data_IF_160261534481
#
_entry.id   IF_160261534481
#
_cell.length_a   1.000
_cell.length_b   1.000
_cell.length_c   1.000
_cell.angle_alpha   90.00
_cell.angle_beta   90.00
_cell.angle_gamma   90.00
#
_symmetry.space_group_name_H-M   'P 1'
#
loop_
_entity.id
_entity.type
_entity.pdbx_description
1 polymer ?
#
# COMPACT_ATOMS: atom_id res chain seq x y z
N UNK A 1 -1.96 26.01 20.83
CA UNK A 1 -1.93 24.12 20.61
C UNK A 1 -0.56 23.79 21.41
N UNK A 2 -0.11 22.88 22.39
CA UNK A 2 1.09 22.33 22.83
C UNK A 2 1.50 21.59 21.59
N UNK A 3 2.69 22.39 21.59
CA UNK A 3 3.37 21.74 19.99
C UNK A 3 4.85 21.66 20.84
N UNK A 4 5.71 20.64 19.95
CA UNK A 4 6.92 20.37 20.20
C UNK A 4 7.98 21.37 18.85
N UNK A 5 9.10 21.98 18.66
CA UNK A 5 9.84 22.34 17.68
C UNK A 5 10.51 20.54 17.06
N UNK A 6 9.95 20.53 15.24
CA UNK A 6 10.29 19.34 14.39
C UNK A 6 11.63 18.50 14.97
N UNK A 7 12.70 19.38 15.37
CA UNK A 7 14.02 18.85 15.70
C UNK A 7 14.21 18.08 16.88
N UNK A 8 13.91 18.08 18.09
CA UNK A 8 13.08 17.31 19.02
C UNK A 8 12.92 15.85 18.92
N UNK A 9 12.49 15.32 17.63
CA UNK A 9 11.66 14.47 16.97
C UNK A 9 13.44 13.38 16.48
N UNK A 10 14.40 14.25 16.40
CA UNK A 10 15.62 13.64 15.82
C UNK A 10 16.09 12.85 17.06
N UNK A 11 15.62 13.11 18.12
CA UNK A 11 16.67 12.40 19.20
C UNK A 11 15.97 11.36 20.21
N UNK A 12 17.51 10.10 20.18
CA UNK A 12 16.02 9.08 20.75
C UNK A 12 15.58 9.29 22.14
N UNK A 13 15.98 10.45 22.80
CA UNK A 13 15.36 10.24 24.66
C UNK A 13 13.91 10.79 24.32
N UNK A 14 13.89 11.88 23.17
CA UNK A 14 12.12 12.25 23.41
C UNK A 14 11.63 11.18 22.80
N UNK A 15 11.87 10.53 21.42
CA UNK A 15 10.82 9.34 21.47
C UNK A 15 10.92 8.34 21.90
N UNK A 16 11.44 7.95 22.98
CA UNK A 16 11.45 7.04 23.84
C UNK A 16 10.71 7.62 25.19
N UNK A 17 10.40 8.74 25.39
CA UNK A 17 9.26 9.55 26.33
C UNK A 17 8.45 9.68 25.60
N UNK A 18 7.62 9.46 24.65
CA UNK A 18 6.94 10.20 23.81
C UNK A 18 6.23 9.00 22.97
N UNK A 19 4.86 8.95 22.54
CA UNK A 19 4.22 7.72 21.43
C UNK A 19 4.94 7.32 20.15
N UNK A 20 5.93 8.71 19.62
CA UNK A 20 6.51 8.95 18.38
C UNK A 20 7.17 7.70 17.61
N UNK A 21 6.44 6.78 17.22
CA UNK A 21 6.81 5.73 16.23
C UNK A 21 7.27 6.01 15.32
N UNK A 22 7.59 5.01 14.21
CA UNK A 22 7.27 4.91 12.72
C UNK A 22 6.69 5.05 11.92
N UNK A 23 5.13 4.31 12.30
CA UNK A 23 4.19 4.94 11.66
C UNK A 23 3.69 6.54 11.56
N UNK A 24 3.91 6.90 12.81
CA UNK A 24 3.70 8.17 12.98
C UNK A 24 4.42 9.82 12.84
N UNK A 25 6.01 9.32 12.76
CA UNK A 25 7.02 9.57 12.33
C UNK A 25 6.67 9.57 10.40
N UNK A 26 6.17 8.27 9.84
CA UNK A 26 5.74 8.59 8.36
C UNK A 26 4.68 9.63 8.49
N UNK A 27 3.80 8.91 8.96
CA UNK A 27 2.62 10.39 8.72
C UNK A 27 2.99 11.53 8.69
N UNK A 28 3.69 11.87 9.45
CA UNK A 28 4.11 13.61 9.85
C UNK A 28 4.92 13.98 8.60
N UNK A 29 5.92 12.99 8.02
CA UNK A 29 6.58 13.35 6.53
C UNK A 29 5.61 13.11 5.55
N UNK A 30 4.72 12.25 5.00
CA UNK A 30 3.49 12.66 4.54
C UNK A 30 2.63 14.28 4.11
N UNK A 31 2.49 14.02 5.23
CA UNK A 31 1.52 15.45 5.39
C UNK A 31 2.47 16.94 5.47
N UNK A 32 3.59 16.72 5.74
CA UNK A 32 4.79 17.76 5.39
C UNK A 32 4.96 17.94 3.75
N UNK A 33 5.06 16.62 2.85
CA UNK A 33 5.07 16.04 1.47
C UNK A 33 3.54 16.98 0.82
N UNK A 34 2.67 16.63 1.59
CA UNK A 34 1.28 17.18 1.26
C UNK A 34 1.18 18.66 0.99
N UNK A 35 1.63 19.43 1.96
CA UNK A 35 1.63 20.76 2.33
C UNK A 35 2.58 21.22 1.27
N UNK A 36 3.92 20.63 1.62
CA UNK A 36 4.83 21.25 0.19
C UNK A 36 3.60 21.38 -0.81
N UNK A 37 3.96 20.11 -1.44
CA UNK A 37 3.35 19.61 -2.66
C UNK A 37 1.77 21.21 -3.01
N UNK A 38 0.98 21.39 -2.43
CA UNK A 38 -0.07 22.42 -1.94
C UNK A 38 0.15 23.85 -2.57
N UNK A 39 1.12 23.90 -1.23
CA UNK A 39 2.32 25.29 -1.75
C UNK A 39 2.69 25.40 -2.99
N UNK A 40 3.39 24.65 -3.68
CA UNK A 40 4.13 24.64 -4.77
C UNK A 40 2.90 24.74 -5.79
N UNK A 41 1.61 24.14 -5.86
CA UNK A 41 0.85 24.33 -6.59
C UNK A 41 0.10 25.28 -6.85
N UNK A 42 0.19 26.76 -5.63
CA UNK A 42 -0.08 28.01 -5.60
C UNK A 42 0.98 29.24 -6.53
N UNK A 43 1.90 28.03 -6.73
CA UNK A 43 3.05 28.82 -7.64
C UNK A 43 3.85 29.35 -6.65
N UNK A 44 4.04 28.74 -5.36
CA UNK A 44 4.65 29.75 -4.13
C UNK A 44 6.09 28.38 -3.97
N UNK A 45 7.33 28.94 -3.55
CA UNK A 45 8.22 28.00 -3.10
C UNK A 45 8.70 28.55 -1.57
N UNK A 46 8.78 27.12 -0.83
CA UNK A 46 8.44 27.72 0.46
C UNK A 46 10.36 28.19 0.84
N UNK A 47 11.53 27.61 -0.03
CA UNK A 47 12.85 27.85 0.08
C UNK A 47 14.00 27.66 1.37
N UNK A 48 12.74 28.32 2.26
CA UNK A 48 14.00 27.78 3.96
C UNK A 48 13.41 26.30 4.44
N UNK A 49 13.42 24.72 3.94
CA UNK A 49 13.05 23.69 4.49
C UNK A 49 13.72 23.36 5.68
N UNK A 50 13.83 24.12 6.93
CA UNK A 50 14.77 23.76 7.97
C UNK A 50 13.88 23.41 8.72
N UNK A 51 14.58 22.52 9.71
CA UNK A 51 14.17 21.83 10.65
C UNK A 51 13.33 22.49 12.00
N UNK A 52 13.75 23.86 11.85
CA UNK A 52 13.37 24.96 12.88
C UNK A 52 11.90 25.19 12.26
N UNK A 53 11.40 25.28 11.29
CA UNK A 53 10.55 26.30 10.71
C UNK A 53 9.25 25.29 11.11
N UNK A 54 9.37 24.11 11.94
CA UNK A 54 8.32 23.16 11.79
C UNK A 54 7.93 23.02 13.29
N UNK A 55 6.50 23.12 13.46
CA UNK A 55 6.19 22.64 14.94
C UNK A 55 5.24 21.48 15.09
N UNK A 56 5.48 20.64 15.89
CA UNK A 56 4.31 19.25 15.49
C UNK A 56 3.78 19.34 17.16
N UNK A 57 2.75 18.76 16.59
CA UNK A 57 1.24 18.76 17.85
C UNK A 57 1.49 17.55 18.44
N UNK A 58 1.61 18.07 19.68
CA UNK A 58 1.76 16.60 21.10
C UNK A 58 1.60 15.51 20.69
N UNK A 59 0.27 15.20 19.88
CA UNK A 59 -0.31 13.41 20.01
C UNK A 59 0.21 13.09 18.67
N UNK A 60 1.24 14.26 17.69
CA UNK A 60 1.82 13.91 16.54
C UNK A 60 0.74 13.91 15.12
N UNK A 61 -0.27 14.41 15.67
CA UNK A 61 -1.42 14.08 14.21
C UNK A 61 -1.32 15.76 13.66
N UNK A 62 -0.38 16.67 13.69
CA UNK A 62 -0.23 17.75 12.97
C UNK A 62 1.09 18.50 12.88
N UNK A 63 1.32 19.17 12.04
CA UNK A 63 2.65 19.37 11.78
C UNK A 63 2.12 21.55 10.96
N UNK A 64 2.55 22.16 11.69
CA UNK A 64 2.77 23.23 11.45
C UNK A 64 4.15 23.93 10.76
N UNK A 65 3.87 24.60 9.38
CA UNK A 65 4.92 25.41 9.13
C UNK A 65 4.63 26.72 9.84
N UNK A 66 5.95 27.10 9.84
CA UNK A 66 5.89 28.50 10.46
C UNK A 66 6.90 29.58 9.58
N UNK A 67 7.08 31.12 9.83
CA UNK A 67 7.97 31.77 8.99
C UNK A 67 7.82 31.79 7.95
N UNK A 68 5.86 31.49 7.45
CA UNK A 68 5.82 31.49 5.81
C UNK A 68 6.06 32.54 5.29
N UNK A 69 6.21 34.03 5.69
CA UNK A 69 6.66 35.02 5.18
C UNK A 69 7.73 34.95 4.81
N UNK A 70 8.84 34.27 4.37
CA UNK A 70 9.82 34.26 4.04
C UNK A 70 9.70 33.40 2.91
N UNK A 71 8.27 32.82 2.59
CA UNK A 71 7.99 32.22 1.14
C UNK A 71 8.46 33.14 0.04
N UNK A 72 9.03 32.63 -1.09
CA UNK A 72 8.84 32.81 -2.00
C UNK A 72 7.64 32.91 -3.35
N UNK A 73 7.08 34.09 -3.56
CA UNK A 73 5.92 34.66 -4.11
C UNK A 73 6.31 35.04 -5.80
N UNK A 74 5.07 34.97 -6.84
CA UNK A 74 5.41 35.56 -7.75
C UNK A 74 5.97 36.93 -7.76
N UNK A 75 5.63 37.86 -6.67
CA UNK A 75 5.45 38.92 -6.03
C UNK A 75 6.49 39.03 -5.29
N UNK A 76 7.68 38.08 -4.32
CA UNK A 76 8.10 38.69 -3.42
C UNK A 76 9.77 37.52 -3.97
N UNK A 77 10.81 38.41 -4.41
CA UNK A 77 12.12 37.09 -4.58
C UNK A 77 12.23 36.70 -3.19
N UNK A 78 13.06 35.57 -3.07
CA UNK A 78 13.44 34.32 -1.90
C UNK A 78 14.65 35.24 -1.22
N UNK A 79 14.57 34.92 0.21
CA UNK A 79 15.33 36.02 1.23
C UNK A 79 16.67 35.28 1.16
N UNK A 80 16.57 34.12 2.37
CA UNK A 80 17.63 33.19 2.59
C UNK A 80 17.28 31.57 2.16
N UNK A 81 18.48 30.92 2.65
CA UNK A 81 17.93 29.29 2.86
C UNK A 81 19.53 29.11 3.86
N UNK A 82 19.15 28.20 4.65
CA UNK A 82 20.03 27.80 5.75
C UNK A 82 21.26 26.67 4.95
N UNK A 83 22.06 26.99 5.41
CA UNK A 83 23.62 26.28 4.49
C UNK A 83 23.22 24.63 5.02
N UNK A 84 22.90 24.23 5.55
CA UNK A 84 22.75 22.38 5.87
C UNK A 84 21.60 21.99 4.62
N UNK A 85 20.89 22.43 4.32
CA UNK A 85 19.48 22.07 3.89
C UNK A 85 19.81 22.77 2.39
N UNK A 86 21.03 23.61 2.00
CA UNK A 86 20.54 24.29 0.97
C UNK A 86 21.36 22.96 -0.65
N UNK A 87 20.56 22.57 -2.04
CA UNK A 87 21.56 22.14 -2.77
C UNK A 87 22.34 23.14 -3.09
N UNK A 88 24.06 21.89 -2.96
CA UNK A 88 25.27 22.69 -3.54
C UNK A 88 25.01 22.65 -5.36
N UNK A 89 24.23 21.67 -5.95
CA UNK A 89 24.11 21.70 -7.80
C UNK A 89 22.67 22.59 -8.09
N UNK A 90 22.43 23.27 -7.43
CA UNK A 90 21.48 24.18 -7.87
C UNK A 90 21.86 25.73 -7.68
N UNK A 91 21.57 26.43 -8.87
CA UNK A 91 21.77 28.37 -9.27
C UNK A 91 21.07 28.92 -8.57
N UNK A 92 19.46 28.44 -8.75
CA UNK A 92 18.68 29.25 -8.27
C UNK A 92 17.40 28.09 -7.76
N UNK A 93 17.00 28.85 -7.08
CA UNK A 93 15.45 28.25 -6.02
C UNK A 93 14.53 27.79 -6.86
N UNK A 94 13.96 26.38 -7.43
CA UNK A 94 12.91 25.76 -8.01
C UNK A 94 11.97 24.96 -6.44
N UNK A 95 11.01 24.34 -7.30
CA UNK A 95 10.15 23.10 -6.67
C UNK A 95 11.27 22.25 -6.19
N UNK A 96 11.80 21.90 -7.31
CA UNK A 96 13.04 20.61 -7.21
C UNK A 96 14.29 21.04 -5.73
N UNK A 97 14.28 22.87 -5.61
CA UNK A 97 15.24 22.59 -4.25
C UNK A 97 14.75 22.41 -3.19
N UNK A 98 13.18 23.16 -3.00
CA UNK A 98 12.45 22.71 -2.11
C UNK A 98 12.19 21.05 -1.88
N UNK A 99 12.26 20.25 -2.75
CA UNK A 99 12.25 18.50 -2.21
C UNK A 99 13.15 18.54 -2.01
N UNK A 100 14.83 18.79 -2.21
CA UNK A 100 15.95 18.10 -1.53
C UNK A 100 16.34 18.81 -0.29
N UNK A 101 15.48 20.10 0.16
CA UNK A 101 15.66 20.57 1.36
C UNK A 101 14.76 19.51 2.18
N UNK A 102 13.46 19.12 1.92
CA UNK A 102 12.70 18.06 2.27
C UNK A 102 12.94 16.74 2.34
N UNK A 103 14.06 16.84 1.30
CA UNK A 103 14.49 15.24 1.79
C UNK A 103 15.56 15.53 3.23
N UNK A 104 16.30 16.18 3.14
CA UNK A 104 17.28 16.43 4.64
C UNK A 104 16.75 16.43 5.45
N UNK A 105 15.44 16.87 5.48
CA UNK A 105 14.40 17.18 7.00
C UNK A 105 13.78 15.88 7.04
N UNK A 106 12.96 15.28 6.30
CA UNK A 106 12.38 14.51 6.53
C UNK A 106 13.53 13.05 6.44
N UNK A 107 14.52 12.94 6.08
CA UNK A 107 16.09 12.00 6.14
C UNK A 107 16.21 11.98 7.94
N UNK A 108 16.04 13.03 8.16
CA UNK A 108 16.19 13.73 10.08
C UNK A 108 15.61 12.83 10.50
N UNK A 109 14.03 12.94 10.30
CA UNK A 109 12.92 12.38 11.16
C UNK A 109 12.98 11.13 10.96
N UNK A 110 13.55 10.35 9.95
CA UNK A 110 13.85 9.11 10.29
C UNK A 110 14.92 8.25 10.74
N UNK A 111 16.07 9.18 10.67
CA UNK A 111 17.69 8.59 11.22
C UNK A 111 17.98 8.78 12.06
N UNK A 112 17.60 10.64 12.46
CA UNK A 112 17.75 10.97 13.62
C UNK A 112 19.52 12.11 13.16
N UNK A 113 19.86 11.93 12.15
CA UNK A 113 20.92 12.68 11.91
C UNK A 113 20.89 12.87 10.25
N UNK A 114 21.73 14.21 9.87
CA UNK A 114 21.42 14.72 8.59
C UNK A 114 22.43 13.39 7.28
N UNK A 115 21.62 13.26 6.33
CA UNK A 115 22.31 12.06 5.06
C UNK A 115 23.67 12.79 4.91
N UNK A 116 24.27 14.05 5.34
CA UNK A 116 25.86 13.78 4.56
C UNK A 116 26.60 14.59 6.12
N UNK A 117 26.36 14.02 7.17
CA UNK A 117 27.14 13.83 8.23
C UNK A 117 27.69 12.00 8.35
N UNK A 118 28.76 11.89 9.53
CA UNK A 118 29.27 10.75 9.79
C UNK A 118 30.57 10.57 9.11
N UNK A 119 31.15 9.83 9.25
CA UNK A 119 32.54 9.36 8.80
C UNK A 119 32.96 8.88 7.88
N UNK A 120 33.69 9.82 6.77
CA UNK A 120 34.15 9.59 5.37
C UNK A 120 35.52 9.74 5.92
N UNK A 121 36.43 9.08 5.22
CA UNK A 121 37.96 8.81 5.40
C UNK A 121 38.92 10.14 4.84
N UNK A 122 38.10 9.96 3.72
CA UNK A 122 39.28 11.20 2.70
C UNK A 122 39.14 12.58 3.61
N UNK A 123 37.70 12.92 3.89
CA UNK A 123 37.42 14.04 4.46
C UNK A 123 37.28 14.17 6.00
N UNK A 124 38.04 13.19 6.81
CA UNK A 124 38.09 13.44 8.14
C UNK A 124 39.05 14.47 8.79
N UNK A 125 40.02 14.77 8.09
CA UNK A 125 40.44 16.13 8.29
C UNK A 125 40.25 17.29 8.03
N UNK A 126 39.12 17.36 7.39
CA UNK A 126 38.42 18.77 7.35
C UNK A 126 37.32 18.93 8.60
N UNK A 127 37.10 20.39 8.55
CA UNK A 127 36.07 20.66 9.98
C UNK A 127 35.11 20.21 9.38
N UNK A 128 34.07 20.37 10.41
CA UNK A 128 32.17 20.09 10.14
C UNK A 128 31.20 20.35 9.18
N UNK A 129 31.63 22.08 9.56
CA UNK A 129 31.24 22.61 7.92
C UNK A 129 31.57 22.36 6.67
N UNK A 130 33.03 22.35 6.54
CA UNK A 130 33.54 22.21 5.11
C UNK A 130 33.45 20.70 5.03
N UNK A 131 33.30 19.89 5.87
CA UNK A 131 33.10 18.37 5.82
C UNK A 131 31.87 18.46 5.49
N UNK A 132 30.63 18.67 5.89
CA UNK A 132 29.37 19.09 5.26
C UNK A 132 29.21 18.86 3.71
N UNK A 133 29.94 20.48 3.48
CA UNK A 133 29.64 21.43 2.44
C UNK A 133 29.99 20.68 1.53
N UNK A 134 31.44 19.91 1.31
CA UNK A 134 32.22 19.14 0.49
C UNK A 134 31.62 17.79 0.10
N UNK A 135 30.99 17.01 1.40
CA UNK A 135 30.13 16.04 0.97
C UNK A 135 28.44 16.09 0.25
N UNK A 136 28.48 17.28 0.57
CA UNK A 136 27.10 17.56 -0.33
C UNK A 136 27.52 17.40 -1.71
N UNK A 137 28.81 18.63 -2.36
CA UNK A 137 28.76 19.07 -3.36
C UNK A 137 29.69 18.20 -4.22
N UNK A 138 30.04 16.72 -3.21
CA UNK A 138 31.10 15.34 -4.25
C UNK A 138 29.43 14.46 -4.02
N UNK A 139 27.92 14.43 -3.18
CA UNK A 139 26.91 13.83 -2.99
C UNK A 139 27.49 12.43 -2.53
N UNK A 140 27.70 12.71 -1.64
CA UNK A 140 28.50 11.84 -0.91
C UNK A 140 27.44 11.12 0.61
N UNK A 141 26.25 10.62 0.77
CA UNK A 141 25.61 10.50 1.66
C UNK A 141 25.92 9.35 2.88
N UNK A 142 25.58 9.27 3.19
CA UNK A 142 25.64 7.91 4.58
C UNK A 142 24.76 6.59 3.80
N UNK A 143 24.54 6.22 2.50
CA UNK A 143 23.89 5.46 1.46
C UNK A 143 25.14 4.63 1.38
N UNK A 144 26.31 5.29 0.94
CA UNK A 144 27.88 4.49 0.85
C UNK A 144 28.15 3.65 1.72
N UNK A 145 28.48 2.63 1.33
CA UNK A 145 29.05 1.79 2.19
C UNK A 145 30.75 1.94 2.69
N UNK A 146 31.23 2.79 2.15
CA UNK A 146 32.55 3.87 3.03
C UNK A 146 32.18 4.96 3.88
N UNK A 147 31.07 5.13 4.39
CA UNK A 147 30.49 5.93 5.17
C UNK A 147 29.73 5.41 6.38
N UNK A 148 30.57 6.10 7.14
CA UNK A 148 29.48 5.17 8.69
C UNK A 148 29.20 6.35 9.51
N UNK A 149 27.91 5.90 10.24
CA UNK A 149 27.45 7.31 11.13
C UNK A 149 27.17 6.28 12.47
N UNK A 150 26.84 7.34 13.62
CA UNK A 150 26.99 7.05 14.77
C UNK A 150 26.00 5.88 15.18
N UNK A 151 26.29 4.87 15.70
CA UNK A 151 24.85 3.54 16.14
C UNK A 151 23.88 4.17 17.03
N UNK A 152 24.38 5.09 17.67
CA UNK A 152 23.22 6.03 17.88
C UNK A 152 21.88 6.74 17.24
N UNK A 153 22.14 6.48 16.36
CA UNK A 153 21.39 6.78 14.91
C UNK A 153 20.33 5.75 15.07
N UNK A 154 19.25 5.62 14.45
CA UNK A 154 18.61 4.47 13.87
C UNK A 154 19.08 3.96 12.28
N UNK A 155 18.45 2.46 12.11
CA UNK A 155 18.67 1.89 11.12
C UNK A 155 18.58 2.36 9.71
N UNK A 156 18.97 2.40 9.14
CA UNK A 156 18.40 2.61 7.27
C UNK A 156 17.43 1.87 7.16
N UNK A 157 17.37 0.88 7.39
CA UNK A 157 15.90 -0.29 7.14
C UNK A 157 14.93 0.39 7.79
N UNK A 158 14.20 1.04 8.42
CA UNK A 158 13.08 1.79 8.76
C UNK A 158 12.58 2.45 8.58
N UNK A 159 13.65 3.07 7.12
CA UNK A 159 13.04 3.85 5.98
C UNK A 159 12.53 2.94 4.88
N UNK A 160 11.45 3.28 4.58
CA UNK A 160 10.13 2.69 3.50
C UNK A 160 11.15 2.57 2.33
N UNK A 161 11.13 1.23 1.11
CA UNK A 161 11.83 1.62 0.42
C UNK A 161 11.82 2.29 -0.83
N UNK A 162 10.47 3.05 -0.78
CA UNK A 162 10.29 4.01 -1.95
C UNK A 162 11.11 5.15 -1.84
N UNK A 163 11.04 6.06 -0.69
CA UNK A 163 12.09 6.77 -0.38
C UNK A 163 13.25 6.50 0.16
N UNK A 164 14.03 5.24 0.13
CA UNK A 164 14.98 4.99 0.66
C UNK A 164 15.65 5.07 -0.97
N UNK A 165 15.09 4.79 -2.15
CA UNK A 165 15.54 4.82 -3.26
C UNK A 165 15.29 6.28 -4.47
N UNK A 166 14.40 6.76 -3.67
CA UNK A 166 14.50 8.47 -3.68
C UNK A 166 15.33 9.37 -3.13
N UNK A 167 15.50 8.88 -1.41
CA UNK A 167 17.13 9.04 -0.73
C UNK A 167 17.74 9.24 -1.49
N UNK A 168 18.43 8.20 -1.82
CA UNK A 168 19.66 7.46 -3.14
C UNK A 168 19.70 8.01 -4.49
N UNK A 169 18.47 8.34 -4.75
CA UNK A 169 18.47 9.13 -6.15
C UNK A 169 18.94 10.97 -5.89
N UNK A 170 18.06 11.38 -4.85
CA UNK A 170 18.35 12.83 -4.68
C UNK A 170 19.63 13.22 -3.83
N UNK A 171 20.05 12.21 -2.91
CA UNK A 171 21.80 12.62 -2.38
C UNK A 171 22.39 11.96 -3.32
N UNK A 172 22.49 11.26 -3.86
CA UNK A 172 23.59 10.49 -4.80
C UNK A 172 23.16 10.85 -6.09
N UNK A 173 22.38 10.24 -6.62
CA UNK A 173 21.73 10.18 -8.16
C UNK A 173 21.54 11.59 -8.89
N UNK A 174 21.67 12.69 -8.25
CA UNK A 174 22.15 14.31 -9.26
C UNK A 174 20.09 14.49 -9.20
N UNK A 175 19.54 13.72 -9.00
CA UNK A 175 17.83 14.23 -9.43
C UNK A 175 17.46 14.51 -8.84
N UNK A 176 16.65 15.76 -8.39
CA UNK A 176 15.62 16.68 -7.98
C UNK A 176 14.34 16.79 -8.03
N UNK A 177 14.05 15.19 -7.61
CA UNK A 177 12.76 15.25 -8.12
C UNK A 177 11.71 15.05 -7.14
N UNK A 178 10.17 15.36 -6.93
CA UNK A 178 9.74 15.13 -5.86
C UNK A 178 9.45 13.70 -5.17
N UNK A 179 9.11 13.22 -3.68
CA UNK A 179 9.29 12.30 -3.16
C UNK A 179 8.17 11.46 -3.65
N UNK A 180 8.28 9.74 -3.17
CA UNK A 180 7.03 9.30 -4.37
C UNK A 180 5.75 9.32 -3.29
N UNK A 181 4.79 9.58 -3.83
CA UNK A 181 3.15 9.43 -3.46
C UNK A 181 2.82 8.35 -2.69
N UNK A 182 3.51 7.10 -3.05
CA UNK A 182 3.51 5.85 -2.29
C UNK A 182 4.57 5.09 -1.76
N UNK A 183 4.02 4.22 -0.74
CA UNK A 183 5.00 3.32 0.41
C UNK A 183 5.71 2.11 -0.52
N UNK A 184 4.70 1.54 -1.93
CA UNK A 184 5.53 1.10 -2.44
C UNK A 184 6.53 1.68 -3.12
N UNK A 185 7.91 0.91 -3.77
CA UNK A 185 8.32 0.93 -4.59
C UNK A 185 7.44 0.21 -5.71
N UNK A 186 7.36 1.58 -6.40
CA UNK A 186 6.66 0.86 -7.70
C UNK A 186 7.36 -0.44 -8.35
N UNK A 187 6.62 -1.32 -8.11
CA UNK A 187 7.61 -2.61 -9.15
C UNK A 187 6.82 -1.69 -10.39
N UNK A 188 8.11 -1.40 -11.06
CA UNK A 188 7.88 -0.60 -12.50
C UNK A 188 8.17 -2.43 -12.59
N UNK A 189 6.74 -3.18 -12.55
CA UNK A 189 6.56 -4.55 -13.85
C UNK A 189 7.10 -3.47 -15.11
N UNK A 190 8.15 -3.13 -15.52
CA UNK A 190 7.99 -2.96 -17.18
C UNK A 190 7.28 -3.97 -17.32
N UNK A 191 6.56 -4.22 -18.38
CA UNK A 191 5.99 -5.27 -19.04
C UNK A 191 7.20 -5.87 -20.14
N UNK A 192 7.57 -7.10 -19.63
CA UNK A 192 8.40 -7.87 -20.50
C UNK A 192 7.38 -7.86 -21.44
N UNK A 193 7.37 -6.91 -22.76
CA UNK A 193 6.23 -7.07 -24.01
C UNK A 193 7.21 -7.88 -24.49
N UNK A 194 7.06 -9.51 -24.01
CA UNK A 194 7.43 -10.15 -25.28
C UNK A 194 5.99 -9.85 -26.72
N UNK A 195 7.12 -9.08 -27.30
CA UNK A 195 6.50 -9.15 -28.49
C UNK A 195 6.50 -10.56 -29.01
N UNK A 196 5.66 -11.23 -28.83
CA UNK A 196 5.49 -12.55 -29.46
C UNK A 196 4.94 -12.25 -30.93
N UNK A 197 6.72 -12.32 -31.14
CA UNK A 197 6.04 -12.83 -32.99
C UNK A 197 5.75 -13.95 -33.07
N UNK A 198 4.39 -13.90 -33.16
CA UNK A 198 3.54 -15.40 -33.67
C UNK A 198 3.83 -15.43 -35.12
N UNK A 199 4.54 -16.15 -35.26
CA UNK A 199 4.83 -17.11 -36.54
C UNK A 199 3.56 -18.00 -36.52
N UNK A 200 2.64 -18.04 -35.76
CA UNK A 200 1.89 -19.25 -35.60
C UNK A 200 0.36 -18.44 -35.58
N UNK A 201 -0.83 -18.75 -36.54
CA UNK A 201 -2.31 -18.18 -36.35
C UNK A 201 -2.99 -18.71 -34.87
N UNK A 202 -3.66 -17.36 -34.74
CA UNK A 202 -4.31 -17.81 -33.39
C UNK A 202 -5.55 -18.95 -33.66
N UNK A 203 -5.34 -19.88 -32.96
CA UNK A 203 -6.53 -20.84 -33.17
C UNK A 203 -7.57 -20.62 -31.99
N UNK A 204 -8.72 -20.46 -32.27
CA UNK A 204 -9.71 -20.13 -31.51
C UNK A 204 -10.58 -21.31 -31.70
N UNK A 205 -10.05 -22.63 -30.79
CA UNK A 205 -10.92 -23.62 -30.62
C UNK A 205 -12.71 -23.27 -29.49
N UNK A 206 -13.96 -23.58 -30.00
CA UNK A 206 -14.79 -23.43 -29.18
C UNK A 206 -14.89 -25.18 -28.26
N UNK A 207 -14.39 -24.62 -27.32
CA UNK A 207 -14.80 -25.82 -26.08
C UNK A 207 -16.09 -26.19 -25.44
N UNK A 208 -17.16 -25.32 -25.29
CA UNK A 208 -18.28 -25.72 -25.20
C UNK A 208 -19.16 -24.36 -25.22
N UNK A 209 -20.80 -24.49 -25.96
CA UNK A 209 -21.80 -23.88 -25.30
C UNK A 209 -22.63 -23.77 -24.02
N UNK A 210 -22.72 -22.77 -23.86
CA UNK A 210 -24.07 -22.59 -23.01
C UNK A 210 -25.43 -21.62 -23.26
N UNK A 211 -26.46 -21.92 -22.93
CA UNK A 211 -28.02 -21.75 -23.15
C UNK A 211 -27.68 -19.79 -22.50
N UNK A 212 -27.03 -19.84 -21.68
CA UNK A 212 -27.48 -18.64 -20.88
C UNK A 212 -25.78 -17.85 -20.68
N UNK A 213 -25.92 -16.66 -20.26
CA UNK A 213 -24.66 -16.02 -20.28
C UNK A 213 -24.01 -16.28 -18.74
N UNK A 214 -22.19 -16.18 -19.52
CA UNK A 214 -21.39 -16.84 -18.81
C UNK A 214 -21.19 -15.30 -17.97
N UNK A 215 -21.21 -15.97 -16.77
CA UNK A 215 -20.84 -14.58 -15.30
C UNK A 215 -19.37 -14.90 -15.08
N UNK A 216 -19.18 -16.50 -14.65
CA UNK A 216 -17.51 -16.83 -14.56
C UNK A 216 -17.35 -17.98 -14.55
N UNK A 217 -15.96 -18.35 -14.65
CA UNK A 217 -15.16 -19.37 -15.10
C UNK A 217 -14.14 -19.66 -14.23
N UNK A 218 -14.36 -21.05 -13.61
CA UNK A 218 -12.89 -21.03 -12.93
C UNK A 218 -12.81 -22.85 -13.14
N UNK A 219 -11.56 -23.11 -13.47
CA UNK A 219 -10.93 -24.39 -13.78
C UNK A 219 -9.53 -24.79 -12.63
N UNK A 220 -9.66 -25.86 -11.51
CA UNK A 220 -8.65 -25.75 -10.76
C UNK A 220 -8.29 -27.37 -10.77
N UNK A 221 -7.06 -27.89 -10.87
CA UNK A 221 -6.87 -29.46 -10.53
C UNK A 221 -7.70 -30.34 -11.74
N UNK A 222 -8.54 -30.07 -12.84
CA UNK A 222 -9.56 -30.77 -13.69
C UNK A 222 -10.73 -30.60 -13.36
N UNK A 223 -10.76 -29.75 -12.39
CA UNK A 223 -12.72 -29.32 -12.12
C UNK A 223 -12.95 -27.92 -12.72
N UNK A 224 -13.94 -28.23 -13.48
CA UNK A 224 -14.20 -26.95 -14.51
C UNK A 224 -15.81 -26.42 -13.72
N UNK A 225 -15.59 -25.73 -13.00
CA UNK A 225 -17.01 -24.87 -12.85
C UNK A 225 -17.32 -23.65 -13.73
N UNK A 226 -18.83 -23.63 -14.28
CA UNK A 226 -19.15 -22.50 -15.33
C UNK A 226 -20.22 -22.21 -14.44
N UNK A 227 -19.89 -20.86 -14.01
CA UNK A 227 -21.48 -20.17 -13.61
C UNK A 227 -22.07 -19.46 -14.73
N UNK A 228 -23.35 -19.50 -15.05
CA UNK A 228 -24.07 -18.36 -15.54
C UNK A 228 -25.29 -17.97 -14.85
N UNK A 229 -26.19 -16.91 -15.59
CA UNK A 229 -27.33 -16.46 -14.94
C UNK A 229 -28.06 -16.90 -13.86
N UNK A 230 -28.59 -18.45 -14.59
CA UNK A 230 -29.29 -19.37 -13.46
C UNK A 230 -28.10 -20.94 -13.26
N UNK A 231 -27.87 -20.91 -13.59
CA UNK A 231 -26.74 -22.46 -13.44
C UNK A 231 -25.43 -22.39 -13.23
N UNK A 232 -25.26 -23.11 -12.09
CA UNK A 232 -23.69 -23.70 -12.10
C UNK A 232 -23.58 -25.02 -12.76
N UNK A 233 -22.18 -25.07 -13.78
CA UNK A 233 -22.08 -26.81 -13.81
C UNK A 233 -21.00 -26.86 -13.62
N UNK A 234 -20.73 -28.43 -13.23
CA UNK A 234 -19.24 -29.12 -12.63
C UNK A 234 -20.04 -30.29 -13.58
N UNK A 235 -18.68 -30.37 -14.49
CA UNK A 235 -18.28 -31.46 -15.24
C UNK A 235 -19.81 -31.60 -15.79
N UNK A 236 -20.18 -30.40 -16.91
CA UNK A 236 -21.58 -30.91 -17.28
C UNK A 236 -22.72 -30.58 -16.14
N UNK A 237 -22.74 -31.06 -15.40
CA UNK A 237 -24.21 -31.61 -14.43
C UNK A 237 -24.55 -30.19 -14.38
N UNK A 238 -25.65 -29.66 -14.57
CA UNK A 238 -26.17 -28.51 -14.17
C UNK A 238 -26.92 -28.35 -12.63
N UNK A 239 -26.57 -27.29 -11.94
CA UNK A 239 -27.41 -26.88 -10.67
C UNK A 239 -27.92 -25.61 -11.02
N UNK A 240 -28.88 -24.95 -10.30
CA UNK A 240 -30.25 -24.18 -10.27
C UNK A 240 -29.25 -22.99 -9.35
N UNK A 241 -28.69 -22.19 -9.66
CA UNK A 241 -28.31 -21.09 -8.95
C UNK A 241 -29.03 -20.81 -7.75
N UNK A 242 -29.03 -20.12 -6.55
CA UNK A 242 -29.57 -19.45 -5.18
C UNK A 242 -28.74 -18.03 -5.59
N UNK A 243 -29.42 -16.49 -5.42
CA UNK A 243 -28.99 -15.86 -5.47
C UNK A 243 -28.19 -15.30 -4.37
N UNK A 244 -27.07 -14.67 -5.00
CA UNK A 244 -26.04 -13.99 -3.58
C UNK A 244 -25.81 -15.45 -3.04
N UNK A 245 -25.21 -16.57 -4.39
CA UNK A 245 -24.13 -17.79 -4.13
C UNK A 245 -22.78 -17.73 -3.96
N UNK A 246 -21.62 -18.44 -3.81
CA UNK A 246 -19.87 -18.45 -3.33
C UNK A 246 -20.08 -20.37 -3.98
N UNK A 247 -19.01 -20.01 -4.53
CA UNK A 247 -17.90 -21.03 -4.78
C UNK A 247 -17.17 -21.80 -4.32
N UNK A 248 -16.65 -22.63 -3.69
CA UNK A 248 -15.70 -23.39 -2.88
C UNK A 248 -15.54 -25.06 -3.56
N UNK A 249 -13.63 -25.23 -3.62
CA UNK A 249 -13.43 -26.55 -3.96
C UNK A 249 -12.30 -26.69 -3.05
N UNK A 250 -12.95 -28.36 -2.31
CA UNK A 250 -12.12 -28.43 -0.98
C UNK A 250 -10.69 -28.71 -1.56
N UNK A 251 -9.54 -28.72 -0.44
CA UNK A 251 -8.18 -28.39 -0.89
C UNK A 251 -8.03 -29.83 -1.17
N UNK A 252 -8.31 -31.64 -0.87
CA UNK A 252 -7.23 -32.31 -0.62
C UNK A 252 -8.63 -33.29 -2.03
N UNK A 253 -9.58 -33.33 -1.54
CA UNK A 253 -10.76 -33.91 -2.40
C UNK A 253 -10.92 -33.53 -3.70
N UNK A 254 -10.62 -31.71 -3.98
CA UNK A 254 -11.11 -31.23 -5.04
C UNK A 254 -13.22 -31.19 -5.11
N UNK A 255 -13.89 -31.29 -4.21
CA UNK A 255 -14.83 -31.59 -4.14
C UNK A 255 -15.50 -30.09 -4.00
N UNK A 256 -16.47 -29.92 -5.24
CA UNK A 256 -16.98 -28.43 -5.18
C UNK A 256 -18.37 -28.28 -4.61
N UNK A 257 -18.16 -27.48 -3.51
CA UNK A 257 -19.33 -27.07 -3.33
C UNK A 257 -19.66 -25.60 -2.96
N UNK A 258 -21.14 -25.28 -3.00
CA UNK A 258 -21.90 -23.80 -3.14
C UNK A 258 -22.37 -23.61 -2.18
N UNK A 259 -22.21 -22.26 -1.53
CA UNK A 259 -22.48 -21.56 -0.76
C UNK A 259 -24.05 -20.68 -0.54
N UNK A 260 -24.49 -20.63 0.51
CA UNK A 260 -25.56 -19.07 0.13
C UNK A 260 -26.05 -19.07 1.17
N UNK A 261 -26.55 -17.54 1.70
CA UNK A 261 -27.29 -17.68 3.35
C UNK A 261 -28.29 -17.56 3.01
N UNK A 262 -29.13 -18.22 3.70
CA UNK A 262 -30.50 -18.50 4.35
C UNK A 262 -30.64 -17.52 5.62
N UNK A 263 -31.78 -16.50 5.60
CA UNK A 263 -31.56 -15.73 7.07
C UNK A 263 -30.48 -15.70 7.85
N UNK A 264 -29.94 -14.91 7.20
CA UNK A 264 -28.03 -15.18 7.70
C UNK A 264 -27.21 -16.16 8.08
N UNK A 265 -27.98 -17.11 8.12
CA UNK A 265 -27.19 -18.60 8.12
C UNK A 265 -26.53 -19.45 6.77
N UNK A 266 -25.72 -19.52 7.44
CA UNK A 266 -24.63 -19.91 5.82
C UNK A 266 -25.29 -21.65 5.81
N UNK A 267 -25.84 -21.62 4.58
CA UNK A 267 -25.92 -23.42 3.70
C UNK A 267 -24.58 -23.46 3.20
N UNK A 268 -24.23 -24.78 3.22
CA UNK A 268 -23.23 -25.27 1.99
C UNK A 268 -23.79 -26.62 1.62
N UNK A 269 -23.68 -26.80 0.18
CA UNK A 269 -24.04 -27.90 -0.77
C UNK A 269 -22.84 -28.35 -1.06
N UNK A 270 -23.12 -29.77 -1.42
CA UNK A 270 -21.68 -30.53 -1.75
C UNK A 270 -22.82 -31.02 -3.59
N UNK A 271 -21.65 -30.26 -4.40
CA UNK A 271 -22.31 -30.21 -6.08
C UNK A 271 -22.41 -32.14 -6.50
N UNK A 272 -21.13 -32.74 -6.05
CA UNK A 272 -20.92 -34.38 -6.52
C UNK A 272 -22.14 -35.11 -5.56
N UNK A 273 -22.05 -34.99 -3.97
CA UNK A 273 -22.70 -35.91 -3.58
C UNK A 273 -24.70 -35.49 -3.43
N UNK A 274 -24.73 -33.84 -4.37
CA UNK A 274 -25.96 -33.42 -4.32
C UNK A 274 -26.59 -33.50 -2.37
N UNK A 275 -25.96 -33.33 -2.18
CA UNK A 275 -25.72 -33.62 -0.02
C UNK A 275 -25.75 -31.86 0.73
N UNK A 276 -26.70 -31.30 1.56
CA UNK A 276 -25.99 -30.60 2.37
C UNK A 276 -25.06 -30.78 3.13
N UNK A 277 -24.54 -29.81 3.21
CA UNK A 277 -23.46 -29.56 4.92
C UNK A 277 -23.99 -28.89 5.84
N UNK A 278 -23.92 -29.44 6.87
CA UNK A 278 -24.34 -28.78 8.24
C UNK A 278 -23.53 -28.09 8.78
N UNK A 279 -23.51 -26.79 8.95
CA UNK A 279 -22.81 -25.61 9.60
C UNK A 279 -23.36 -24.62 10.08
N UNK A 280 -23.08 -24.43 11.37
CA UNK A 280 -23.80 -23.34 12.64
C UNK A 280 -22.78 -21.91 12.41
N UNK A 281 -22.71 -21.65 11.31
CA UNK A 281 -22.03 -20.05 10.84
C UNK A 281 -23.31 -19.14 10.36
N UNK A 282 -22.96 -18.00 11.25
CA UNK A 282 -23.85 -16.53 10.73
C UNK A 282 -23.38 -15.54 9.98
N UNK A 283 -24.04 -15.34 8.75
CA UNK A 283 -23.04 -14.15 8.12
C UNK A 283 -23.84 -13.19 7.49
N UNK A 284 -23.49 -11.80 6.69
CA UNK A 284 -24.53 -11.08 6.54
C UNK A 284 -24.32 -10.76 4.82
N UNK A 285 -22.98 -11.27 4.48
CA UNK A 285 -22.78 -11.08 3.10
C UNK A 285 -21.84 -12.48 2.98
N UNK A 286 -21.70 -12.96 1.77
CA UNK A 286 -20.64 -13.74 0.95
C UNK A 286 -20.25 -13.63 -0.07
N UNK A 287 -19.12 -13.85 -0.56
CA UNK A 287 -18.15 -13.93 -1.96
C UNK A 287 -17.60 -15.44 -2.08
N UNK A 288 -17.11 -15.33 -3.13
CA UNK A 288 -16.07 -16.33 -3.86
C UNK A 288 -14.68 -15.80 -4.60
N UNK A 289 -13.59 -16.50 -4.58
CA UNK A 289 -12.59 -15.94 -4.64
C UNK A 289 -11.08 -17.11 -4.99
N UNK A 290 -11.15 -17.50 -5.99
CA UNK A 290 -10.31 -18.67 -6.46
C UNK A 290 -11.11 -19.80 -5.51
N UNK A 291 -11.76 -20.61 -5.96
CA UNK A 291 -12.77 -21.72 -5.39
C UNK A 291 -12.56 -21.91 -3.49
N UNK A 292 -12.69 -20.66 -2.74
CA UNK A 292 -12.64 -20.34 -1.88
C UNK A 292 -14.39 -19.38 -1.36
N UNK A 293 -14.25 -19.88 -0.62
CA UNK A 293 -15.57 -19.04 0.23
C UNK A 293 -15.29 -18.10 1.09
N UNK A 294 -15.90 -16.89 1.15
CA UNK A 294 -15.26 -15.80 2.25
C UNK A 294 -17.09 -15.06 2.71
N UNK A 295 -16.95 -14.71 3.91
CA UNK A 295 -18.17 -14.61 4.94
C UNK A 295 -17.98 -13.23 5.36
N UNK A 296 -18.76 -12.34 5.50
CA UNK A 296 -18.68 -10.88 6.34
C UNK A 296 -19.26 -11.39 7.08
N UNK A 297 -19.31 -10.76 8.49
CA UNK A 297 -20.44 -10.93 9.79
C UNK A 297 -19.98 -9.77 10.67
N UNK A 298 -20.63 -8.51 10.63
CA UNK A 298 -20.37 -7.27 11.66
C UNK A 298 -18.81 -6.82 10.86
N UNK A 299 -18.10 -6.64 11.45
CA UNK A 299 -16.90 -6.02 11.60
C UNK A 299 -15.66 -7.15 11.67
N UNK A 300 -15.85 -8.71 11.01
CA UNK A 300 -14.84 -9.43 10.66
C UNK A 300 -15.35 -10.32 9.15
N UNK A 301 -14.27 -10.50 8.62
CA UNK A 301 -14.20 -11.34 7.52
C UNK A 301 -13.89 -12.67 7.90
N UNK A 302 -14.20 -13.33 7.11
CA UNK A 302 -13.98 -14.86 7.15
C UNK A 302 -14.04 -15.60 6.59
N UNK A 303 -12.80 -16.60 6.33
CA UNK A 303 -12.64 -17.63 5.75
C UNK A 303 -13.24 -18.85 5.81
N UNK A 304 -14.01 -20.05 4.79
CA UNK A 304 -14.61 -21.07 5.01
C UNK A 304 -13.58 -22.15 4.59
N UNK A 305 -12.87 -22.78 5.97
CA UNK A 305 -12.11 -24.29 5.88
C UNK A 305 -12.95 -25.35 5.84
N UNK A 306 -12.60 -26.04 4.48
CA UNK A 306 -13.06 -27.42 4.45
C UNK A 306 -12.07 -28.43 5.52
N UNK A 307 -12.52 -29.10 6.35
CA UNK A 307 -11.76 -30.11 7.62
C UNK A 307 -12.16 -31.54 6.52
N UNK A 308 -11.42 -32.64 5.52
CA UNK A 308 -11.54 -33.68 5.00
C UNK A 308 -11.10 -34.54 5.84
N UNK A 309 -12.07 -34.90 6.31
CA UNK A 309 -11.66 -36.96 7.10
C UNK A 309 -11.92 -37.51 6.23
N UNK A 310 -11.57 -39.07 6.50
CA UNK A 310 -11.66 -40.17 5.52
C UNK A 310 -13.21 -40.13 5.26
N UNK A 311 -14.07 -40.02 5.98
CA UNK A 311 -15.77 -40.80 5.16
C UNK A 311 -16.64 -39.04 5.71
N UNK A 312 -15.87 -37.98 5.69
CA UNK A 312 -16.78 -36.91 5.74
C UNK A 312 -16.17 -35.34 5.87
N UNK A 313 -16.76 -34.41 5.13
CA UNK A 313 -15.99 -33.23 5.27
C UNK A 313 -16.84 -32.16 5.89
N UNK A 314 -16.16 -31.82 7.40
CA UNK A 314 -17.01 -30.60 7.81
C UNK A 314 -16.34 -29.15 7.33
N UNK A 315 -17.05 -28.29 7.50
CA UNK A 315 -16.75 -26.71 7.35
C UNK A 315 -16.05 -26.01 8.95
N UNK A 316 -15.36 -25.17 8.80
CA UNK A 316 -15.46 -24.49 9.88
C UNK A 316 -15.11 -22.91 9.16
N UNK A 317 -15.34 -21.74 9.86
CA UNK A 317 -14.55 -20.41 9.73
C UNK A 317 -13.16 -20.08 10.31
N UNK A 318 -12.05 -19.25 9.66
CA UNK A 318 -11.57 -18.58 9.98
C UNK A 318 -11.62 -17.12 10.02
N UNK A 319 -11.34 -16.41 10.88
CA UNK A 319 -11.18 -14.72 10.47
C UNK A 319 -9.97 -14.65 10.14
N UNK A 320 -9.89 -13.94 8.72
CA UNK A 320 -8.86 -13.32 7.82
C UNK A 320 -8.92 -11.96 8.06
N UNK A 321 -9.72 -11.04 7.89
CA UNK A 321 -9.32 -9.75 8.04
C UNK A 321 -10.42 -9.12 8.85
N UNK A 322 -10.18 -7.97 9.86
CA UNK A 322 -11.56 -7.40 10.18
C UNK A 322 -11.68 -5.84 9.78
N UNK A 323 -13.11 -5.81 8.96
CA UNK A 323 -13.36 -4.71 7.92
C UNK A 323 -14.23 -4.02 8.77
N UNK A 324 -15.05 -2.59 8.56
CA UNK A 324 -16.03 -1.82 9.04
C UNK A 324 -17.33 -2.45 8.79
N UNK A 325 -17.75 -2.51 10.12
CA UNK A 325 -19.39 -2.84 9.82
C UNK A 325 -20.25 -2.34 8.47
N UNK A 326 -20.01 -0.90 8.85
CA UNK A 326 -21.26 -0.73 8.00
C UNK A 326 -20.67 0.30 6.76
N UNK A 327 -19.16 0.27 6.28
CA UNK A 327 -18.85 0.58 5.37
C UNK A 327 -17.54 -0.14 4.50
N UNK A 328 -18.55 -1.36 4.44
CA UNK A 328 -17.64 -2.58 3.73
C UNK A 328 -18.70 -3.14 2.70
N UNK A 329 -17.92 -3.72 1.04
CA UNK A 329 -18.73 -3.80 0.15
C UNK A 329 -17.94 -5.22 -0.66
N UNK A 330 -18.38 -6.53 -0.52
CA UNK A 330 -17.98 -7.68 -0.84
C UNK A 330 -18.05 -7.33 -2.68
N UNK A 331 -16.98 -7.37 -3.39
CA UNK A 331 -17.15 -7.36 -4.98
C UNK A 331 -16.08 -9.19 -5.42
N UNK A 332 -15.98 -9.17 -6.63
CA UNK A 332 -15.12 -10.83 -6.85
C UNK A 332 -13.70 -10.23 -6.99
N UNK A 333 -13.46 -11.67 -6.01
CA UNK A 333 -11.91 -11.49 -5.52
C UNK A 333 -11.35 -10.37 -4.54
N UNK A 334 -12.61 -8.95 -3.78
CA UNK A 334 -11.71 -8.46 -3.21
C UNK A 334 -12.85 -8.04 -2.25
N UNK A 335 -12.62 -7.40 -1.29
CA UNK A 335 -13.24 -6.32 -0.24
C UNK A 335 -13.19 -4.92 0.20
N UNK A 336 -13.92 -4.16 -0.51
CA UNK A 336 -13.85 -2.39 -0.54
C UNK A 336 -14.61 -1.89 1.16
N UNK A 337 -13.13 -1.31 1.34
CA UNK A 337 -13.95 -0.28 2.40
C UNK A 337 -13.59 0.84 2.45
N UNK A 338 -14.42 1.75 2.64
CA UNK A 338 -14.31 3.24 2.79
C UNK A 338 -14.41 4.01 3.69
N UNK A 339 -13.32 4.48 4.04
CA UNK A 339 -12.83 5.41 5.56
C UNK A 339 -12.83 7.18 5.26
N UNK A 340 -14.17 7.02 5.06
CA UNK A 340 -14.20 8.41 5.12
C UNK A 340 -13.74 9.35 3.94
N UNK A 341 -13.79 8.78 2.57
CA UNK A 341 -13.23 8.87 1.41
C UNK A 341 -11.74 8.26 1.15
N UNK A 342 -11.09 7.94 2.07
CA UNK A 342 -9.99 6.85 1.90
C UNK A 342 -10.59 5.38 1.16
N UNK A 343 -10.11 4.88 0.31
CA UNK A 343 -10.66 3.13 -0.14
C UNK A 343 -9.27 2.24 0.89
N UNK A 344 -9.75 1.29 1.61
CA UNK A 344 -8.91 0.44 1.76
C UNK A 344 -9.56 -1.19 0.67
N UNK A 345 -8.65 -1.72 0.35
CA UNK A 345 -8.82 -3.01 -0.64
C UNK A 345 -8.15 -4.40 0.06
N UNK A 346 -9.19 -5.22 0.21
CA UNK A 346 -8.58 -6.46 1.02
C UNK A 346 -8.84 -7.62 -0.28
N UNK A 347 -7.32 -8.03 -0.11
CA UNK A 347 -7.09 -9.22 -0.94
C UNK A 347 -6.80 -10.58 -0.65
N UNK A 348 -7.27 -11.45 -1.24
CA UNK A 348 -6.78 -13.07 -0.77
C UNK A 348 -5.61 -13.92 -1.45
N UNK A 349 -4.99 -13.47 -2.22
CA UNK A 349 -3.90 -14.32 -2.61
C UNK A 349 -3.55 -15.23 -2.31
N UNK A 350 -3.47 -15.80 -0.81
CA UNK A 350 -3.51 -17.16 -0.31
C UNK A 350 -4.37 -17.33 0.88
N UNK A 351 -4.38 -18.42 1.21
CA UNK A 351 -5.37 -19.67 2.13
C UNK A 351 -4.61 -18.71 3.37
N UNK A 352 -5.80 -18.68 4.33
CA UNK A 352 -6.23 -17.75 5.50
C UNK A 352 -5.31 -16.42 5.59
N UNK A 353 -4.99 -16.28 4.41
CA UNK A 353 -4.11 -14.32 4.82
C UNK A 353 -4.82 -13.15 3.89
N UNK A 354 -5.12 -12.46 4.48
CA UNK A 354 -5.34 -11.24 3.82
C UNK A 354 -4.44 -10.03 3.70
N UNK A 355 -4.48 -9.53 3.00
CA UNK A 355 -3.42 -8.46 2.38
C UNK A 355 -4.41 -6.92 2.60
N UNK A 356 -4.16 -6.05 2.87
CA UNK A 356 -5.16 -4.44 2.92
C UNK A 356 -4.36 -3.51 2.44
N UNK A 357 -4.37 -3.31 1.56
CA UNK A 357 -3.86 -2.19 0.48
C UNK A 357 -4.59 -0.94 0.36
N UNK A 358 -4.01 0.44 0.74
CA UNK A 358 -4.64 1.16 0.39
C UNK A 358 -4.48 2.06 -1.40
N UNK A 359 -5.32 2.22 -1.69
CA UNK A 359 -5.62 2.68 -3.04
C UNK A 359 -5.91 4.03 -3.07
N UNK A 360 -5.09 5.43 -2.69
CA UNK A 360 -5.18 6.34 -2.90
C UNK A 360 -5.65 7.08 -4.17
N UNK A 361 -5.68 6.95 -5.23
CA UNK A 361 -5.59 6.90 -6.35
C UNK A 361 -7.32 7.16 -6.54
N UNK A 362 -7.51 6.30 -5.68
CA UNK A 362 -9.68 6.14 -5.86
C UNK A 362 -10.20 7.07 -4.99
N UNK A 363 -8.79 7.99 -4.32
CA UNK A 363 -9.98 8.78 -3.09
C UNK A 363 -10.27 9.91 -4.02
N UNK A 364 -11.77 10.52 -3.38
CA UNK A 364 -12.33 11.60 -4.35
C UNK A 364 -13.17 10.65 -5.25
N UNK A 365 -13.52 9.64 -5.73
CA UNK A 365 -13.81 8.58 -6.82
C UNK A 365 -15.09 8.01 -5.80
N UNK A 366 -15.71 7.78 -7.56
CA UNK A 366 -17.09 6.87 -6.64
C UNK A 366 -16.93 4.95 -7.35
N UNK A 367 -16.40 4.19 -6.81
CA UNK A 367 -16.00 2.91 -7.08
C UNK A 367 -17.46 2.40 -7.76
N UNK A 368 -17.82 2.31 -9.01
CA UNK A 368 -19.04 1.53 -9.47
C UNK A 368 -18.61 0.03 -9.06
N UNK A 369 -18.00 -0.67 -9.48
CA UNK A 369 -17.22 -1.73 -9.69
C UNK A 369 -15.83 -1.81 -9.35
N UNK A 370 -16.10 -3.14 -9.25
CA UNK A 370 -14.40 -3.62 -8.28
C UNK A 370 -14.04 -5.06 -9.16
N UNK A 371 -12.76 -5.83 -9.07
CA UNK A 371 -12.76 -6.94 -9.45
C UNK A 371 -11.19 -7.26 -9.33
N UNK A 372 -10.90 -8.38 -8.62
CA UNK A 372 -9.61 -8.78 -8.51
C UNK A 372 -9.52 -10.04 -9.30
N UNK A 373 -8.98 -10.77 -10.20
CA UNK A 373 -8.38 -11.58 -10.92
C UNK A 373 -7.08 -11.69 -11.13
N UNK A 374 -6.43 -13.24 -11.25
CA UNK A 374 -5.22 -13.80 -11.83
C UNK A 374 -4.23 -12.65 -11.55
N UNK A 375 -4.19 -11.96 -9.75
CA UNK A 375 -3.40 -11.16 -9.74
C UNK A 375 -3.43 -9.56 -9.91
N UNK A 376 -4.29 -9.25 -10.97
CA UNK A 376 -4.66 -8.07 -11.49
C UNK A 376 -5.86 -7.16 -10.62
N UNK A 377 -5.60 -6.28 -10.34
CA UNK A 377 -6.99 -5.32 -9.60
C UNK A 377 -7.38 -4.46 -10.79
N UNK A 378 -8.89 -4.99 -11.49
CA UNK A 378 -9.40 -3.66 -12.36
C UNK A 378 -10.64 -3.38 -11.87
#
# INVERSE_FOLDING_TARGET
PDTYPLCKTFTKSFRQKTILDDKLSFSLIKRMQETIKHIHSKGILIVDINELNFLIENYFSEIFFIDVDSYKTPSFPPTAIMQNIRDRHSSSFSTNTDWFSFGIVSFQMFIGIHPFQGKYKPYGHLDADKRLDARMKNNISIFRDDVTYPRICRSLEIIPEAYRRWYEAIFEGKTRVPPPDDITAAIIITPEYQEMKSDSDLEIIKIQDFKEEIIDYFSDNGIEIVETLNKIYTNNDPYEIKKDCAIAITPKGNVPYVGWLKNKELCLYNLEEKKDLPVELTAEKIMSYNGRIFTKNKDKLSEINFIELANSTQASSRIVCNVLEKATVLYDGLVLQNMLGSFIISIFPKINHCYQLNISELNEHKIIDDKYENHVLV
#
